data_IF_590464054706
#
_entry.id   IF_590464054706
#
_cell.length_a   1.000
_cell.length_b   1.000
_cell.length_c   1.000
_cell.angle_alpha   90.00
_cell.angle_beta   90.00
_cell.angle_gamma   90.00
#
_symmetry.space_group_name_H-M   'P 1'
#
loop_
_entity.id
_entity.type
_entity.pdbx_description
1 polymer ?
#
# COMPACT_ATOMS: atom_id res chain seq x y z
N UNK A 1 -19.30 -15.13 18.32
CA UNK A 1 -19.84 -14.44 16.28
C UNK A 1 -18.98 -12.96 15.72
N UNK A 2 -17.86 -12.87 16.08
CA UNK A 2 -16.69 -12.02 15.52
C UNK A 2 -15.70 -13.31 14.43
N UNK A 3 -15.95 -14.21 15.31
CA UNK A 3 -14.76 -15.32 14.80
C UNK A 3 -15.06 -15.72 13.36
N UNK A 4 -16.70 -16.43 13.23
CA UNK A 4 -17.52 -17.13 12.31
C UNK A 4 -17.35 -16.00 11.13
N UNK A 5 -18.23 -14.51 11.17
CA UNK A 5 -18.23 -13.74 10.28
C UNK A 5 -16.46 -13.46 9.76
N UNK A 6 -15.19 -13.43 10.28
CA UNK A 6 -13.95 -13.75 10.03
C UNK A 6 -14.00 -14.83 8.86
N UNK A 7 -14.28 -16.11 9.09
CA UNK A 7 -13.71 -17.16 8.58
C UNK A 7 -14.76 -17.18 7.32
N UNK A 8 -16.16 -16.36 7.59
CA UNK A 8 -16.72 -16.62 5.71
C UNK A 8 -16.00 -15.19 5.06
N UNK A 9 -15.75 -14.78 5.13
CA UNK A 9 -14.79 -13.39 4.57
C UNK A 9 -13.59 -13.70 4.26
N UNK A 10 -12.75 -14.44 4.79
CA UNK A 10 -11.67 -14.84 4.42
C UNK A 10 -11.84 -16.10 3.48
N UNK A 11 -12.75 -16.73 3.89
CA UNK A 11 -13.17 -17.53 2.70
C UNK A 11 -13.25 -17.02 0.93
N UNK A 12 -14.32 -16.38 1.13
CA UNK A 12 -15.29 -15.37 0.57
C UNK A 12 -13.98 -14.61 -0.56
N UNK A 13 -13.02 -13.80 0.35
CA UNK A 13 -11.61 -13.20 -0.49
C UNK A 13 -10.59 -14.03 -1.14
N UNK A 14 -10.10 -15.27 -0.68
CA UNK A 14 -9.71 -16.44 -0.95
C UNK A 14 -10.22 -17.07 -2.14
N UNK A 15 -11.46 -17.11 -2.22
CA UNK A 15 -12.07 -17.81 -3.43
C UNK A 15 -12.46 -16.92 -4.23
N UNK A 16 -12.67 -15.45 -4.39
CA UNK A 16 -12.16 -14.77 -5.36
C UNK A 16 -10.99 -14.52 -5.90
N UNK A 17 -10.30 -14.34 -5.13
CA UNK A 17 -8.45 -14.84 -5.87
C UNK A 17 -7.84 -15.39 -6.36
N UNK A 18 -8.55 -16.82 -5.88
CA UNK A 18 -8.26 -18.48 -6.72
C UNK A 18 -8.70 -18.55 -7.70
N UNK A 19 -10.34 -17.71 -7.78
CA UNK A 19 -11.29 -17.96 -8.93
C UNK A 19 -10.29 -16.69 -10.49
N UNK A 20 -9.84 -15.72 -9.82
CA UNK A 20 -9.29 -14.79 -10.65
C UNK A 20 -7.85 -15.09 -10.95
N UNK A 21 -6.91 -15.82 -10.13
CA UNK A 21 -5.97 -16.52 -10.71
C UNK A 21 -6.49 -18.06 -11.66
N UNK A 22 -7.55 -18.88 -11.47
CA UNK A 22 -7.13 -19.44 -12.28
C UNK A 22 -7.88 -19.15 -13.13
N UNK A 23 -8.38 -18.23 -13.66
CA UNK A 23 -9.19 -17.97 -14.84
C UNK A 23 -8.05 -17.07 -15.66
N UNK A 24 -7.26 -16.55 -14.88
CA UNK A 24 -6.35 -15.84 -15.44
C UNK A 24 -5.02 -16.63 -16.23
N UNK A 25 -4.62 -18.29 -15.16
CA UNK A 25 -4.19 -19.03 -15.58
C UNK A 25 -5.09 -19.98 -16.75
N UNK A 26 -5.61 -20.28 -16.77
CA UNK A 26 -6.68 -20.60 -18.05
C UNK A 26 -6.62 -19.67 -19.26
N UNK A 27 -6.92 -18.41 -19.17
CA UNK A 27 -6.23 -17.90 -20.59
C UNK A 27 -4.95 -17.51 -21.02
N UNK A 28 -4.04 -18.11 -19.93
CA UNK A 28 -3.16 -17.63 -20.77
C UNK A 28 -2.57 -19.42 -21.03
N UNK A 29 -3.13 -20.26 -20.68
CA UNK A 29 -3.00 -22.25 -21.18
C UNK A 29 -3.30 -21.85 -22.65
N UNK A 30 -4.37 -20.67 -23.00
CA UNK A 30 -5.14 -21.05 -24.56
C UNK A 30 -3.72 -20.29 -25.60
N UNK A 31 -2.71 -19.17 -24.66
CA UNK A 31 -1.37 -18.17 -25.36
C UNK A 31 -0.83 -19.03 -25.39
N UNK A 32 -0.22 -19.71 -24.21
CA UNK A 32 0.86 -20.27 -24.15
C UNK A 32 1.43 -22.06 -23.77
N UNK A 33 2.19 -22.40 -24.10
CA UNK A 33 2.58 -23.67 -23.67
C UNK A 33 2.14 -24.14 -22.44
N UNK A 34 1.99 -24.93 -22.11
CA UNK A 34 1.30 -25.92 -20.88
C UNK A 34 2.90 -25.61 -19.53
N UNK A 35 3.96 -26.04 -20.40
CA UNK A 35 4.95 -26.47 -19.61
C UNK A 35 5.54 -24.51 -19.38
N UNK A 36 5.02 -23.60 -19.88
CA UNK A 36 5.57 -22.49 -19.63
C UNK A 36 5.05 -21.13 -18.55
N UNK A 37 3.41 -22.27 -18.57
CA UNK A 37 2.58 -21.83 -17.22
C UNK A 37 3.00 -22.60 -15.75
N UNK A 38 3.46 -23.84 -16.06
CA UNK A 38 4.01 -24.71 -14.94
C UNK A 38 5.50 -23.74 -14.48
N UNK A 39 6.43 -23.76 -15.43
CA UNK A 39 7.57 -22.79 -15.19
C UNK A 39 7.67 -21.80 -14.24
N UNK A 40 5.89 -20.77 -14.80
CA UNK A 40 6.25 -19.66 -14.14
C UNK A 40 5.29 -19.77 -13.05
N UNK A 41 4.45 -20.68 -12.72
CA UNK A 41 3.65 -20.71 -11.38
C UNK A 41 5.11 -21.28 -10.20
N UNK A 42 5.85 -21.92 -10.54
CA UNK A 42 7.20 -22.39 -9.84
C UNK A 42 8.09 -21.34 -9.39
N UNK A 43 8.48 -20.88 -10.91
CA UNK A 43 9.26 -19.18 -10.26
C UNK A 43 8.43 -18.80 -9.49
N UNK A 44 7.02 -17.94 -9.91
CA UNK A 44 6.22 -17.12 -8.67
C UNK A 44 6.55 -17.38 -7.77
N UNK A 45 6.00 -19.19 -7.11
CA UNK A 45 5.65 -19.60 -5.84
C UNK A 45 7.10 -19.53 -5.40
N UNK A 46 8.15 -19.60 -6.32
CA UNK A 46 9.67 -19.71 -5.91
C UNK A 46 10.41 -18.12 -5.19
N UNK A 47 10.33 -17.15 -6.02
CA UNK A 47 10.31 -15.71 -6.04
C UNK A 47 10.01 -15.63 -4.75
N UNK A 48 8.45 -15.69 -4.46
CA UNK A 48 7.10 -15.18 -3.44
C UNK A 48 8.00 -16.14 -2.19
N UNK A 49 8.07 -16.89 -1.84
CA UNK A 49 8.67 -17.53 -0.98
C UNK A 49 10.43 -17.40 -0.35
N UNK A 50 11.03 -17.00 -1.25
CA UNK A 50 12.71 -16.31 -1.09
C UNK A 50 11.93 -14.82 -0.37
N UNK A 51 11.34 -13.90 -1.01
CA UNK A 51 10.33 -12.53 -0.88
C UNK A 51 10.34 -12.62 0.59
N UNK A 52 8.85 -13.86 1.05
CA UNK A 52 8.93 -14.09 2.12
C UNK A 52 9.79 -14.01 3.44
N UNK A 53 10.59 -15.18 3.05
CA UNK A 53 11.49 -15.71 3.70
C UNK A 53 13.03 -14.75 4.18
N UNK A 54 13.32 -13.86 2.88
CA UNK A 54 14.51 -12.59 3.20
C UNK A 54 13.64 -11.92 4.18
N UNK A 55 12.17 -11.03 3.44
CA UNK A 55 11.73 -10.26 4.52
C UNK A 55 11.53 -10.77 6.24
N UNK A 56 11.16 -12.05 6.20
CA UNK A 56 11.07 -12.03 7.56
C UNK A 56 12.40 -12.45 8.46
N UNK A 57 13.42 -13.19 7.80
CA UNK A 57 14.62 -12.77 8.40
C UNK A 57 15.70 -11.27 8.67
N UNK A 58 14.93 -10.23 7.45
CA UNK A 58 15.82 -8.92 7.13
C UNK A 58 14.85 -8.22 8.49
N UNK A 59 13.77 -8.40 8.70
CA UNK A 59 13.20 -7.44 9.67
C UNK A 59 12.96 -8.52 11.16
N UNK A 60 13.73 -9.69 11.43
CA UNK A 60 13.50 -10.43 12.30
C UNK A 60 15.36 -10.36 13.27
N UNK A 61 15.67 -10.12 12.15
CA UNK A 61 17.66 -9.89 12.03
C UNK A 61 17.71 -8.20 12.56
N UNK A 62 17.41 -7.58 11.80
CA UNK A 62 17.79 -6.18 11.70
C UNK A 62 17.26 -5.22 12.42
N UNK A 63 15.95 -5.01 12.78
CA UNK A 63 15.25 -3.87 12.52
C UNK A 63 14.59 -4.06 13.68
N UNK A 64 14.40 -4.82 14.71
CA UNK A 64 13.35 -4.66 15.35
C UNK A 64 14.10 -4.26 16.89
N UNK A 65 14.38 -3.16 17.48
CA UNK A 65 14.91 -2.80 18.59
C UNK A 65 13.63 -3.68 19.52
N UNK A 66 13.92 -3.73 20.89
CA UNK A 66 13.51 -3.87 21.90
C UNK A 66 12.01 -4.01 21.51
N UNK A 67 11.26 -5.18 22.14
CA UNK A 67 9.66 -5.10 22.67
C UNK A 67 9.21 -4.46 23.80
N UNK A 68 10.12 -4.08 24.35
CA UNK A 68 9.31 -3.03 25.27
C UNK A 68 9.29 -1.14 25.11
N UNK A 69 7.59 -1.28 25.04
CA UNK A 69 7.18 0.02 24.93
C UNK A 69 7.17 0.87 25.62
N UNK A 70 7.32 0.58 26.76
CA UNK A 70 7.74 2.15 27.19
C UNK A 70 9.13 2.64 27.75
N UNK A 71 9.72 2.19 25.90
CA UNK A 71 11.20 3.11 25.47
C UNK A 71 10.78 3.88 24.66
N UNK A 72 9.58 3.46 23.84
CA UNK A 72 8.97 4.39 22.71
C UNK A 72 8.43 4.93 23.10
N UNK A 73 7.31 4.98 24.39
CA UNK A 73 6.23 5.95 25.33
C UNK A 73 5.84 5.43 26.31
N UNK A 74 6.31 6.22 27.70
CA UNK A 74 5.83 5.77 29.42
C UNK A 74 4.38 5.53 28.52
N UNK A 75 3.34 6.53 28.53
CA UNK A 75 2.13 6.15 28.43
C UNK A 75 2.13 5.38 27.11
N UNK A 76 2.30 4.84 26.44
CA UNK A 76 2.35 3.83 24.90
C UNK A 76 2.05 2.74 25.94
N UNK A 77 3.55 2.17 26.61
CA UNK A 77 3.32 1.18 27.44
C UNK A 77 2.18 0.56 28.33
N UNK A 78 1.19 1.92 28.92
CA UNK A 78 0.48 1.17 29.92
C UNK A 78 -0.57 1.35 28.69
N UNK A 79 -1.23 2.34 27.82
CA UNK A 79 -2.11 1.29 26.54
C UNK A 79 -2.44 0.76 26.01
N UNK A 80 -0.72 0.00 25.98
CA UNK A 80 -0.45 -1.30 25.65
C UNK A 80 -0.87 -2.23 26.64
N UNK A 81 -0.36 -2.17 27.64
CA UNK A 81 -1.11 -3.22 29.29
C UNK A 81 -2.46 -3.16 28.62
N UNK A 82 -3.18 -2.34 28.75
CA UNK A 82 -4.93 -2.33 28.89
C UNK A 82 -5.44 -3.17 27.65
N UNK A 83 -4.81 -2.64 26.52
CA UNK A 83 -5.09 -3.16 24.83
C UNK A 83 -5.19 -4.41 24.77
N UNK A 84 -3.70 -5.31 25.30
CA UNK A 84 -3.54 -6.61 25.44
C UNK A 84 -4.16 -7.64 26.58
N UNK A 85 -5.04 -6.53 27.56
CA UNK A 85 -6.05 -7.34 28.59
C UNK A 85 -7.46 -7.42 27.78
N UNK A 86 -7.86 -6.31 27.06
CA UNK A 86 -9.10 -5.78 26.65
C UNK A 86 -9.12 -6.77 25.28
N UNK A 87 -8.20 -7.45 24.65
CA UNK A 87 -8.25 -8.03 23.01
C UNK A 87 -7.92 -9.56 23.08
N UNK A 88 -7.23 -10.24 24.81
CA UNK A 88 -6.92 -11.17 24.90
C UNK A 88 -5.38 -11.93 24.11
N UNK A 89 -4.87 -10.56 23.75
CA UNK A 89 -3.76 -10.67 22.83
C UNK A 89 -2.42 -10.79 24.07
N UNK A 90 -1.00 -11.30 23.65
CA UNK A 90 0.12 -11.41 24.25
C UNK A 90 0.92 -10.58 23.61
N UNK A 91 1.89 -9.77 24.42
CA UNK A 91 2.73 -8.85 23.76
C UNK A 91 3.95 -9.65 23.24
N UNK A 92 4.15 -11.05 23.69
CA UNK A 92 4.96 -11.87 22.99
C UNK A 92 4.55 -12.42 21.03
N UNK A 93 2.84 -12.74 21.06
CA UNK A 93 2.61 -12.75 20.01
C UNK A 93 2.53 -11.91 18.83
N UNK A 94 2.01 -10.23 19.63
CA UNK A 94 1.84 -9.17 19.13
C UNK A 94 2.57 -8.18 19.35
N UNK A 95 3.70 -8.18 19.38
CA UNK A 95 4.81 -6.67 19.90
C UNK A 95 4.72 -5.82 19.33
N UNK A 96 4.49 -4.87 20.17
CA UNK A 96 4.57 -3.23 19.14
C UNK A 96 6.21 -2.66 19.22
N UNK A 97 6.68 -1.97 18.05
CA UNK A 97 7.96 -1.58 17.77
C UNK A 97 7.41 0.05 17.20
N UNK A 98 8.67 0.48 17.40
CA UNK A 98 9.20 1.76 16.42
C UNK A 98 9.16 1.18 15.13
N UNK A 99 9.30 2.30 13.94
CA UNK A 99 9.65 1.99 12.23
C UNK A 99 11.34 2.18 12.56
N UNK A 100 11.78 2.67 13.27
CA UNK A 100 13.43 3.11 13.96
C UNK A 100 14.13 1.52 13.68
N UNK A 101 15.07 1.71 13.08
CA UNK A 101 16.61 0.56 12.54
C UNK A 101 17.15 0.63 13.76
N UNK A 102 17.53 -0.67 14.69
CA UNK A 102 18.63 -0.52 15.30
C UNK A 102 19.85 -0.82 14.76
N UNK A 103 20.62 0.55 14.80
CA UNK A 103 22.05 0.99 14.34
C UNK A 103 22.92 0.42 14.61
N UNK A 104 22.69 -0.41 15.88
CA UNK A 104 23.92 -1.47 16.36
C UNK A 104 23.36 -2.88 15.91
N UNK A 105 22.48 -3.36 15.56
CA UNK A 105 22.37 -4.46 14.04
C UNK A 105 22.29 -4.46 12.56
N UNK A 106 22.57 -3.37 13.05
CA UNK A 106 23.55 -3.48 11.17
C UNK A 106 24.25 -3.08 10.95
N UNK A 107 25.54 -2.53 12.14
CA UNK A 107 26.80 -2.02 12.33
C UNK A 107 27.48 -2.80 11.32
N UNK A 108 27.69 -4.02 11.60
CA UNK A 108 28.21 -4.99 10.90
C UNK A 108 28.17 -5.34 9.74
N UNK A 109 27.21 -4.73 8.63
CA UNK A 109 26.44 -5.14 7.30
C UNK A 109 27.67 -3.99 6.43
N UNK A 110 27.36 -4.59 5.18
CA UNK A 110 28.07 -3.88 4.29
C UNK A 110 27.63 -2.36 4.00
N UNK A 111 28.17 -1.04 4.20
CA UNK A 111 27.70 0.20 3.76
C UNK A 111 26.26 0.28 2.77
N UNK A 112 26.53 -0.56 1.52
CA UNK A 112 25.41 -0.26 0.64
C UNK A 112 24.22 -0.82 1.22
N UNK A 113 24.14 -1.76 2.06
CA UNK A 113 22.93 -2.62 2.68
C UNK A 113 22.50 -1.68 4.04
N UNK A 114 23.29 -1.03 4.87
CA UNK A 114 22.94 -0.19 5.33
C UNK A 114 22.36 1.04 5.25
N UNK A 115 22.89 1.36 3.92
CA UNK A 115 22.44 2.65 3.20
C UNK A 115 20.85 2.32 2.62
N UNK A 116 20.65 1.15 2.03
CA UNK A 116 19.38 0.75 2.10
C UNK A 116 18.37 0.57 3.13
N UNK A 117 18.51 -0.03 3.99
CA UNK A 117 17.42 -0.24 4.66
C UNK A 117 17.23 0.99 5.51
N UNK A 118 18.27 1.88 5.80
CA UNK A 118 17.94 3.10 5.83
C UNK A 118 16.93 3.97 5.36
N UNK A 119 17.29 3.91 4.39
CA UNK A 119 16.71 4.55 3.54
C UNK A 119 14.85 4.09 3.57
N UNK A 120 15.05 2.58 3.38
CA UNK A 120 13.62 1.86 2.99
C UNK A 120 12.44 2.40 4.46
N UNK A 121 13.48 2.33 6.02
CA UNK A 121 12.72 2.56 6.79
C UNK A 121 12.69 3.78 7.45
N UNK A 122 13.91 4.42 7.50
CA UNK A 122 13.48 6.38 8.03
C UNK A 122 12.39 6.83 7.40
N UNK A 123 12.38 6.40 5.90
CA UNK A 123 10.72 7.17 5.71
C UNK A 123 9.55 6.44 5.96
N UNK A 124 9.46 5.72 6.66
CA UNK A 124 8.15 5.31 7.18
C UNK A 124 8.16 6.00 8.89
N UNK A 125 9.33 5.73 9.03
CA UNK A 125 9.77 6.32 11.13
C UNK A 125 9.44 7.80 10.47
N UNK A 126 9.62 8.53 9.72
CA UNK A 126 9.51 10.26 9.74
C UNK A 126 7.80 10.35 9.63
N UNK A 127 7.47 9.24 8.69
CA UNK A 127 6.06 9.71 8.60
C UNK A 127 4.63 9.62 9.61
N UNK A 128 4.27 9.94 10.13
CA UNK A 128 2.94 10.12 10.71
C UNK A 128 2.09 9.07 10.67
N UNK A 129 2.21 7.72 10.81
CA UNK A 129 1.97 6.55 10.64
C UNK A 129 1.79 5.26 12.16
N UNK A 130 0.84 3.98 11.66
CA UNK A 130 0.74 2.94 12.78
C UNK A 130 0.07 1.78 11.57
N UNK A 131 0.73 0.58 12.01
CA UNK A 131 0.67 -0.17 11.10
C UNK A 131 0.45 -1.71 12.06
N UNK A 132 -0.33 -2.53 11.55
CA UNK A 132 -0.31 -3.94 12.04
C UNK A 132 0.22 -4.56 11.12
N UNK A 133 1.20 -5.51 10.84
CA UNK A 133 2.07 -5.73 9.63
C UNK A 133 2.13 -7.39 10.58
N UNK A 134 2.18 -8.19 9.02
CA UNK A 134 2.52 -9.92 9.64
C UNK A 134 3.71 -10.35 8.71
N UNK A 135 4.77 -10.50 9.05
CA UNK A 135 6.35 -10.58 8.64
C UNK A 135 6.82 -12.16 9.00
N UNK A 136 5.45 -12.81 9.33
CA UNK A 136 5.83 -14.37 9.46
C UNK A 136 5.42 -14.43 11.18
N UNK A 137 5.63 -12.87 12.25
CA UNK A 137 4.35 -12.97 13.02
C UNK A 137 4.11 -12.07 13.08
N UNK A 138 2.62 -11.55 13.51
CA UNK A 138 1.70 -10.12 13.57
C UNK A 138 2.67 -9.41 14.48
N UNK A 139 3.09 -8.48 13.69
CA UNK A 139 3.49 -6.72 14.58
C UNK A 139 2.41 -5.59 14.59
N UNK A 140 2.93 -4.83 15.37
CA UNK A 140 2.16 -3.75 15.09
C UNK A 140 3.63 -2.68 15.08
N UNK A 141 3.43 -1.83 14.06
CA UNK A 141 4.50 -0.54 13.90
C UNK A 141 4.07 1.28 14.29
N UNK A 142 4.62 1.42 14.80
CA UNK A 142 4.04 2.86 15.46
C UNK A 142 5.21 4.08 15.25
N UNK A 143 5.26 5.10 14.22
CA UNK A 143 5.80 6.17 14.49
C UNK A 143 6.28 7.43 15.50
N UNK A 144 7.29 7.68 15.83
CA UNK A 144 7.59 8.57 16.88
C UNK A 144 6.25 10.13 16.93
N UNK A 145 6.66 10.51 15.49
CA UNK A 145 5.87 11.99 14.56
C UNK A 145 4.24 11.27 14.66
N UNK A 146 3.90 10.25 14.90
CA UNK A 146 2.68 10.30 15.48
C UNK A 146 2.20 10.13 16.57
N UNK A 147 3.07 9.63 17.30
CA UNK A 147 2.65 9.72 18.87
C UNK A 147 2.72 11.06 19.52
N UNK A 148 3.67 12.01 19.06
CA UNK A 148 3.99 13.22 19.19
C UNK A 148 2.55 14.35 18.98
N UNK A 149 1.95 13.79 17.95
CA UNK A 149 0.63 14.60 17.11
C UNK A 149 -0.51 14.44 17.94
N UNK A 150 -0.20 13.00 18.71
CA UNK A 150 -1.73 12.53 19.31
C UNK A 150 -2.11 13.09 20.88
N UNK A 151 -2.69 13.11 21.29
CA UNK A 151 -3.30 13.09 22.78
C UNK A 151 -3.26 11.84 23.13
N UNK A 152 -3.43 11.20 24.52
CA UNK A 152 -3.41 10.01 25.42
C UNK A 152 -4.47 9.43 24.52
N UNK A 153 -5.59 9.84 24.53
CA UNK A 153 -7.14 9.04 24.03
C UNK A 153 -7.22 9.06 22.23
N UNK A 154 -6.30 10.05 21.78
CA UNK A 154 -5.91 9.57 20.12
C UNK A 154 -4.97 8.37 20.36
N UNK A 155 -3.91 8.38 21.01
CA UNK A 155 -3.38 7.75 21.04
C UNK A 155 -3.88 6.09 21.23
N UNK A 156 -4.41 5.86 22.15
CA UNK A 156 -5.54 4.90 22.86
C UNK A 156 -6.33 4.29 21.08
N UNK A 157 -6.96 5.56 20.82
CA UNK A 157 -7.92 4.92 19.92
C UNK A 157 -7.09 4.37 18.40
N UNK A 158 -5.99 5.23 18.08
CA UNK A 158 -5.28 4.47 16.86
C UNK A 158 -4.22 2.93 17.45
N UNK A 159 -3.87 2.94 18.73
CA UNK A 159 -3.35 1.65 18.74
C UNK A 159 -4.27 0.52 19.02
N UNK A 160 -5.65 1.28 19.51
CA UNK A 160 -6.68 0.43 19.43
C UNK A 160 -7.35 -0.33 18.13
N UNK A 161 -7.19 0.34 17.48
CA UNK A 161 -7.35 0.67 15.60
C UNK A 161 -6.67 -0.81 15.43
N UNK A 162 -4.83 -0.56 15.50
CA UNK A 162 -4.07 -1.66 15.07
C UNK A 162 -3.96 -2.82 15.79
N UNK A 163 -4.61 -3.22 16.95
CA UNK A 163 -4.63 -4.08 18.08
C UNK A 163 -5.99 -4.79 17.03
N UNK A 164 -7.00 -4.12 16.65
CA UNK A 164 -8.19 -4.53 16.39
C UNK A 164 -7.96 -5.32 14.44
N UNK A 165 -7.06 -4.88 14.20
CA UNK A 165 -6.55 -5.24 12.80
C UNK A 165 -5.81 -6.51 12.78
N UNK A 166 -4.58 -6.77 14.24
CA UNK A 166 -3.89 -7.75 14.86
C UNK A 166 -4.98 -8.83 14.79
N UNK A 167 -6.08 -8.81 15.90
CA UNK A 167 -7.28 -9.49 16.44
C UNK A 167 -8.00 -10.56 15.88
N UNK A 168 -8.29 -9.57 14.54
CA UNK A 168 -9.17 -9.86 13.52
C UNK A 168 -7.89 -10.37 12.44
N UNK A 169 -6.70 -10.38 12.52
CA UNK A 169 -6.06 -11.47 11.54
C UNK A 169 -6.27 -10.43 10.19
N UNK A 170 -6.36 -9.47 10.17
CA UNK A 170 -6.66 -8.91 8.36
C UNK A 170 -5.19 -8.58 7.86
N UNK A 171 -4.13 -8.81 8.48
CA UNK A 171 -2.78 -8.73 7.93
C UNK A 171 -2.86 -10.57 6.91
N UNK A 172 -3.51 -11.54 7.04
CA UNK A 172 -3.22 -12.40 6.44
C UNK A 172 -3.98 -12.34 5.32
N UNK A 173 -4.90 -11.27 4.66
CA UNK A 173 -4.98 -10.83 3.11
C UNK A 173 -4.08 -10.40 2.35
N UNK A 174 -2.90 -9.74 3.30
CA UNK A 174 -2.42 -9.17 1.88
C UNK A 174 -1.48 -9.78 1.22
N UNK A 175 -1.00 -11.26 1.37
CA UNK A 175 -0.13 -12.10 1.25
C UNK A 175 -0.78 -12.69 -0.05
N UNK A 176 -1.96 -13.35 -0.21
CA UNK A 176 -2.82 -13.97 -1.69
C UNK A 176 -2.86 -12.64 -2.19
N UNK A 177 -2.93 -11.20 -2.15
CA UNK A 177 -2.75 -10.14 -2.71
C UNK A 177 -1.95 -9.57 -3.55
N UNK A 178 -0.85 -9.66 -2.86
CA UNK A 178 0.49 -9.76 -3.29
C UNK A 178 1.12 -10.95 -4.28
N UNK A 179 0.37 -11.94 -4.09
CA UNK A 179 0.64 -12.87 -5.09
C UNK A 179 0.07 -12.96 -6.45
N UNK A 180 -1.34 -12.53 -6.24
CA UNK A 180 -2.47 -12.54 -7.39
C UNK A 180 -1.69 -10.83 -7.98
N UNK A 181 -1.23 -10.03 -7.45
CA UNK A 181 -0.93 -8.62 -8.30
C UNK A 181 0.45 -9.06 -8.72
N UNK A 182 1.51 -10.53 -8.25
CA UNK A 182 2.94 -10.90 -9.16
C UNK A 182 2.30 -11.75 -10.11
N UNK A 183 1.64 -12.33 -9.93
CA UNK A 183 0.76 -13.65 -10.96
C UNK A 183 0.72 -13.01 -12.18
N UNK A 184 -0.68 -12.03 -12.10
CA UNK A 184 -0.84 -10.85 -13.08
C UNK A 184 0.01 -10.23 -13.67
N UNK A 185 1.40 -9.81 -12.98
CA UNK A 185 2.38 -9.06 -13.80
C UNK A 185 2.70 -10.27 -14.80
N UNK A 186 3.21 -11.31 -13.82
CA UNK A 186 3.87 -12.59 -14.77
C UNK A 186 3.48 -12.98 -16.11
N UNK A 187 1.90 -13.57 -15.77
CA UNK A 187 1.03 -13.57 -16.63
C UNK A 187 1.14 -12.49 -17.77
N UNK A 188 1.03 -11.13 -17.72
CA UNK A 188 1.40 -10.67 -18.59
C UNK A 188 2.47 -10.60 -19.59
N UNK A 189 3.54 -10.71 -19.25
CA UNK A 189 5.14 -10.51 -19.35
C UNK A 189 5.29 -11.89 -20.43
N UNK A 190 4.71 -13.15 -19.73
CA UNK A 190 4.40 -14.51 -20.86
C UNK A 190 3.85 -14.37 -21.72
N UNK A 191 2.40 -13.44 -21.73
CA UNK A 191 1.62 -13.79 -22.72
C UNK A 191 1.98 -12.79 -23.95
N UNK A 192 2.95 -11.74 -23.78
CA UNK A 192 3.60 -10.75 -24.08
C UNK A 192 4.85 -11.95 -25.13
N UNK A 193 5.54 -12.42 -24.20
CA UNK A 193 6.73 -12.82 -24.56
C UNK A 193 6.01 -14.37 -25.50
N UNK A 194 5.32 -14.70 -25.61
CA UNK A 194 4.97 -15.92 -26.13
C UNK A 194 4.20 -15.63 -27.72
N UNK A 195 3.39 -14.35 -27.65
CA UNK A 195 3.14 -13.37 -28.99
C UNK A 195 4.42 -13.20 -29.53
N UNK A 196 5.70 -12.86 -29.13
CA UNK A 196 6.59 -12.74 -29.66
C UNK A 196 7.48 -13.91 -30.36
N UNK A 197 7.23 -15.72 -29.44
CA UNK A 197 7.83 -16.51 -30.07
C UNK A 197 6.92 -16.81 -31.15
N UNK A 198 5.73 -16.44 -31.03
CA UNK A 198 5.07 -16.85 -32.59
C UNK A 198 4.99 -16.26 -33.72
N UNK A 199 5.88 -15.31 -33.40
CA UNK A 199 6.59 -14.45 -34.47
C UNK A 199 7.81 -14.68 -35.16
N UNK A 200 8.57 -15.76 -34.57
CA UNK A 200 9.65 -16.43 -34.50
C UNK A 200 10.82 -15.37 -34.16
N UNK A 201 12.14 -15.64 -34.94
CA UNK A 201 13.11 -14.38 -34.57
C UNK A 201 13.43 -13.36 -34.79
N UNK A 202 12.63 -13.18 -36.12
CA UNK A 202 12.00 -11.86 -36.15
C UNK A 202 10.88 -11.10 -35.38
N UNK A 203 10.09 -11.61 -35.22
CA UNK A 203 9.44 -10.86 -34.09
C UNK A 203 9.71 -10.07 -32.54
N UNK A 204 10.84 -10.83 -32.18
CA UNK A 204 11.34 -10.24 -30.73
C UNK A 204 12.10 -8.79 -31.20
N UNK A 205 12.93 -8.74 -32.01
CA UNK A 205 13.52 -7.56 -32.57
C UNK A 205 12.93 -6.39 -33.26
N UNK A 206 11.61 -6.71 -33.56
CA UNK A 206 10.22 -5.77 -34.15
C UNK A 206 10.14 -5.46 -33.04
N UNK A 207 9.38 -5.94 -31.71
CA UNK A 207 8.59 -5.63 -30.50
C UNK A 207 10.08 -4.93 -29.77
N UNK A 208 10.66 -5.37 -29.71
CA UNK A 208 11.76 -4.34 -28.58
C UNK A 208 12.25 -2.82 -29.54
N UNK A 209 12.36 -3.12 -30.71
CA UNK A 209 12.49 -1.85 -31.83
C UNK A 209 11.12 -0.75 -31.83
N UNK A 210 10.44 -1.64 -31.67
CA UNK A 210 8.91 -0.73 -31.82
C UNK A 210 8.35 -0.40 -30.16
N UNK A 211 8.99 -1.26 -29.41
CA UNK A 211 8.60 -0.31 -27.78
C UNK A 211 9.70 0.65 -27.59
N UNK A 212 10.74 0.23 -27.99
CA UNK A 212 12.08 1.32 -27.88
C UNK A 212 11.48 2.81 -28.49
N UNK A 213 11.52 2.24 -29.71
CA UNK A 213 10.73 3.90 -30.60
C UNK A 213 9.61 4.41 -30.31
N UNK A 214 8.79 3.77 -29.80
CA UNK A 214 7.76 4.44 -29.23
C UNK A 214 7.98 5.28 -28.39
N UNK A 215 8.76 4.99 -27.12
CA UNK A 215 9.03 5.10 -26.16
C UNK A 215 10.10 6.65 -26.04
N UNK A 216 11.09 6.20 -27.23
CA UNK A 216 11.75 7.81 -27.52
C UNK A 216 10.94 9.13 -28.37
N UNK A 217 9.73 8.84 -29.47
CA UNK A 217 8.71 9.37 -30.17
C UNK A 217 8.16 10.66 -29.16
N UNK A 218 7.03 9.14 -27.71
CA UNK A 218 6.16 10.06 -26.90
C UNK A 218 7.43 11.01 -26.25
N UNK A 219 8.43 10.64 -25.90
CA UNK A 219 9.62 11.40 -24.85
C UNK A 219 9.56 13.16 -25.86
N UNK A 220 9.49 12.90 -27.14
CA UNK A 220 10.68 13.71 -27.74
C UNK A 220 9.11 14.69 -28.41
N UNK A 221 8.46 13.98 -28.89
CA UNK A 221 7.25 14.93 -29.18
C UNK A 221 6.03 15.64 -27.76
N UNK A 222 6.46 15.23 -26.40
CA UNK A 222 5.73 15.42 -25.67
C UNK A 222 6.86 16.59 -24.82
N UNK A 223 7.67 16.89 -25.27
CA UNK A 223 8.19 18.18 -24.94
C UNK A 223 9.17 18.59 -24.27
N UNK A 224 9.21 16.84 -23.00
CA UNK A 224 9.86 16.53 -21.75
C UNK A 224 10.51 15.87 -22.06
N UNK A 225 11.43 16.04 -23.04
CA UNK A 225 12.99 15.42 -22.82
C UNK A 225 13.78 15.40 -22.35
N UNK A 226 14.00 17.14 -22.14
CA UNK A 226 14.50 17.53 -21.00
C UNK A 226 14.90 17.28 -19.66
N UNK A 227 13.31 17.14 -19.27
CA UNK A 227 12.71 16.85 -17.98
C UNK A 227 13.32 15.38 -17.58
N UNK A 228 13.69 14.70 -18.79
CA UNK A 228 13.67 12.87 -18.43
C UNK A 228 15.06 12.66 -18.10
N UNK A 229 16.26 13.55 -19.15
CA UNK A 229 17.37 13.57 -19.11
C UNK A 229 18.21 14.21 -17.39
N UNK A 230 17.49 14.96 -17.74
CA UNK A 230 18.50 15.73 -16.11
C UNK A 230 18.30 14.62 -14.30
N UNK A 231 19.33 14.88 -14.17
CA UNK A 231 19.55 14.07 -12.58
C UNK A 231 18.69 14.65 -11.72
N UNK A 232 18.00 13.84 -11.18
CA UNK A 232 17.05 13.82 -9.82
C UNK A 232 16.97 15.10 -9.28
N UNK A 233 18.31 15.32 -8.43
CA UNK A 233 18.92 16.38 -7.86
C UNK A 233 18.87 17.77 -8.20
N UNK A 234 18.99 17.90 -9.96
CA UNK A 234 18.23 19.28 -10.76
C UNK A 234 17.10 19.62 -10.87
N UNK A 235 16.27 18.34 -10.32
CA UNK A 235 14.74 18.74 -10.76
C UNK A 235 14.13 19.57 -9.00
N UNK A 236 13.66 20.55 -9.09
CA UNK A 236 12.35 21.02 -8.85
C UNK A 236 11.23 19.57 -8.26
N UNK A 237 11.04 20.10 -7.17
CA UNK A 237 9.84 19.10 -6.82
C UNK A 237 8.58 19.25 -7.97
N UNK A 238 7.89 20.51 -8.46
CA UNK A 238 6.91 20.32 -9.26
C UNK A 238 7.56 19.80 -11.00
N UNK A 239 8.76 19.78 -11.14
CA UNK A 239 9.23 19.12 -12.61
C UNK A 239 9.78 17.94 -12.11
N UNK A 240 9.47 17.52 -11.07
CA UNK A 240 9.74 15.66 -10.73
C UNK A 240 8.03 15.25 -10.82
N UNK A 241 7.09 15.95 -10.54
CA UNK A 241 6.00 15.28 -10.62
C UNK A 241 5.57 15.43 -12.20
N UNK A 242 5.95 16.40 -12.47
CA UNK A 242 5.79 16.27 -14.45
C UNK A 242 6.45 15.23 -15.11
N UNK A 243 7.79 15.03 -14.44
CA UNK A 243 9.05 14.01 -15.34
C UNK A 243 7.78 12.60 -14.91
N UNK A 244 7.55 12.46 -13.62
CA UNK A 244 6.72 11.21 -13.37
C UNK A 244 5.34 11.28 -13.87
N UNK A 245 4.35 12.02 -14.04
CA UNK A 245 3.74 12.52 -15.34
C UNK A 245 3.85 11.96 -16.68
N UNK A 246 5.13 12.46 -17.32
CA UNK A 246 5.49 12.29 -18.11
C UNK A 246 5.93 10.67 -18.70
N UNK A 247 6.53 10.09 -17.43
CA UNK A 247 6.74 8.76 -17.56
C UNK A 247 5.73 8.01 -17.59
N UNK A 248 4.64 8.05 -17.11
CA UNK A 248 3.52 7.17 -17.10
C UNK A 248 3.18 7.67 -18.09
N UNK A 249 3.06 8.73 -19.10
CA UNK A 249 2.39 8.77 -20.12
C UNK A 249 3.31 7.74 -21.50
N UNK A 250 4.54 7.70 -21.53
CA UNK A 250 5.41 7.10 -22.16
C UNK A 250 5.27 5.88 -22.41
N UNK A 251 5.50 5.28 -20.39
CA UNK A 251 5.00 3.85 -20.39
C UNK A 251 3.43 3.41 -21.55
N UNK A 252 2.62 4.37 -21.26
CA UNK A 252 1.08 3.71 -22.00
C UNK A 252 1.56 3.85 -23.07
N UNK A 253 2.14 4.81 -23.81
CA UNK A 253 2.25 4.94 -25.35
C UNK A 253 3.38 3.47 -25.89
N UNK A 254 4.11 3.37 -24.78
CA UNK A 254 4.93 1.80 -25.02
C UNK A 254 4.35 0.80 -24.87
N UNK A 255 3.43 0.72 -24.15
CA UNK A 255 2.66 -0.13 -24.19
C UNK A 255 1.90 -0.70 -25.24
N UNK A 256 1.06 0.42 -25.58
CA UNK A 256 0.55 0.07 -26.69
C UNK A 256 1.25 -0.18 -27.98
N UNK A 257 2.11 0.67 -28.32
CA UNK A 257 2.87 0.12 -29.24
C UNK A 257 3.77 -1.17 -29.18
N UNK A 258 3.89 -1.84 -28.60
CA UNK A 258 4.43 -3.08 -28.10
C UNK A 258 2.69 -3.81 -28.57
N UNK A 259 1.57 -3.35 -28.02
CA UNK A 259 0.31 -4.29 -28.06
C UNK A 259 0.07 -4.51 -29.71
N UNK A 260 0.32 -3.17 -30.56
CA UNK A 260 0.21 -3.20 -31.80
C UNK A 260 1.34 -4.12 -32.45
N UNK A 261 2.27 -3.44 -32.37
CA UNK A 261 3.76 -4.80 -32.62
C UNK A 261 2.88 -6.21 -32.54
N UNK A 262 2.46 -6.59 -31.32
CA UNK A 262 2.37 -7.56 -30.93
C UNK A 262 1.19 -8.53 -32.03
N UNK A 263 0.19 -7.74 -32.23
CA UNK A 263 -1.10 -7.93 -32.97
C UNK A 263 -0.86 -8.42 -34.50
N UNK A 264 0.53 -7.88 -35.30
CA UNK A 264 0.47 -7.60 -36.03
C UNK A 264 0.75 -9.74 -36.41
N UNK A 265 1.37 -10.25 -35.47
CA UNK A 265 2.18 -11.45 -35.44
C UNK A 265 1.00 -12.43 -34.91
N UNK A 266 0.29 -11.97 -34.09
CA UNK A 266 -0.91 -13.26 -33.08
C UNK A 266 -2.17 -11.92 -33.10
N UNK A 267 -3.12 -11.83 -33.90
CA UNK A 267 -4.69 -11.53 -33.74
C UNK A 267 -4.82 -11.65 -32.68
N UNK A 268 -4.84 -12.62 -31.96
CA UNK A 268 -5.79 -12.67 -30.88
C UNK A 268 -5.00 -12.28 -29.59
N UNK A 269 -4.16 -11.57 -29.69
CA UNK A 269 -3.34 -10.74 -28.57
C UNK A 269 -3.50 -9.89 -27.84
N UNK A 270 -4.09 -8.95 -28.88
CA UNK A 270 -5.07 -7.71 -27.97
C UNK A 270 -5.90 -8.04 -26.75
N UNK A 271 -6.69 -8.77 -27.57
CA UNK A 271 -8.23 -9.47 -26.67
C UNK A 271 -7.41 -10.10 -25.62
N UNK A 272 -6.56 -11.32 -25.42
CA UNK A 272 -5.76 -11.73 -24.42
C UNK A 272 -5.15 -10.42 -23.32
N UNK A 273 -4.49 -9.74 -23.99
CA UNK A 273 -3.95 -8.11 -23.37
C UNK A 273 -5.02 -7.03 -22.57
N UNK A 274 -6.10 -7.45 -22.94
CA UNK A 274 -7.43 -6.46 -22.72
C UNK A 274 -8.01 -7.56 -21.59
N UNK A 275 -8.59 -8.58 -21.89
CA UNK A 275 -8.98 -9.78 -20.46
C UNK A 275 -7.91 -9.66 -19.51
N UNK A 276 -6.51 -9.18 -19.69
CA UNK A 276 -5.38 -9.48 -18.42
C UNK A 276 -5.63 -8.37 -17.70
N UNK A 277 -6.18 -7.61 -18.67
CA UNK A 277 -6.52 -6.24 -17.81
C UNK A 277 -7.19 -5.50 -17.40
N UNK A 278 -8.00 -6.44 -17.75
CA UNK A 278 -9.78 -6.14 -16.87
C UNK A 278 -9.53 -7.04 -16.06
N UNK A 279 -9.02 -8.06 -15.76
CA UNK A 279 -8.41 -8.92 -14.63
C UNK A 279 -8.22 -8.10 -13.68
N UNK A 280 -6.96 -7.70 -13.71
CA UNK A 280 -5.96 -7.19 -12.68
C UNK A 280 -6.74 -5.71 -12.27
N UNK A 281 -7.79 -5.05 -13.01
CA UNK A 281 -8.61 -4.07 -12.82
C UNK A 281 -9.72 -4.90 -11.68
N UNK A 282 -10.19 -5.35 -12.10
CA UNK A 282 -11.21 -6.28 -11.16
C UNK A 282 -11.01 -6.38 -9.80
N UNK A 283 -9.40 -7.30 -9.91
CA UNK A 283 -9.22 -7.47 -8.76
C UNK A 283 -8.82 -6.46 -7.93
N UNK A 284 -8.27 -5.30 -8.40
CA UNK A 284 -7.70 -4.16 -7.80
C UNK A 284 -9.14 -3.74 -6.87
N UNK A 285 -10.38 -3.59 -7.55
CA UNK A 285 -11.66 -2.82 -7.07
C UNK A 285 -11.96 -3.68 -5.96
N UNK A 286 -12.02 -5.43 -5.91
CA UNK A 286 -12.55 -6.09 -5.22
C UNK A 286 -11.47 -6.04 -4.06
N UNK A 287 -10.03 -6.10 -4.03
CA UNK A 287 -9.06 -6.13 -2.87
C UNK A 287 -9.23 -5.05 -2.40
N UNK A 288 -9.42 -3.43 -3.09
CA UNK A 288 -9.72 -2.24 -2.64
C UNK A 288 -11.35 -2.10 -1.42
N UNK A 289 -11.88 -3.43 -2.07
CA UNK A 289 -13.27 -2.91 -1.26
C UNK A 289 -13.44 -4.12 -0.03
N UNK A 290 -12.74 -5.09 -0.01
CA UNK A 290 -12.24 -5.91 1.39
C UNK A 290 -11.26 -4.71 2.26
N UNK A 291 -10.43 -4.38 1.64
CA UNK A 291 -9.41 -3.55 2.44
C UNK A 291 -10.35 -2.76 3.31
N UNK A 292 -11.00 -1.96 2.56
CA UNK A 292 -12.16 -0.84 3.40
C UNK A 292 -12.66 -1.20 4.15
N UNK A 293 -13.56 -2.91 3.82
CA UNK A 293 -14.36 -3.10 5.09
C UNK A 293 -13.80 -3.62 6.18
N UNK A 294 -12.08 -3.76 5.95
CA UNK A 294 -11.44 -4.15 7.49
C UNK A 294 -10.95 -3.05 8.28
N UNK A 295 -10.74 -2.03 7.38
CA UNK A 295 -10.84 -0.36 7.74
C UNK A 295 -11.75 -0.85 9.35
N UNK A 296 -13.06 -0.60 8.36
CA UNK A 296 -14.19 -0.18 8.89
C UNK A 296 -14.74 -1.00 10.30
N UNK A 297 -13.95 -2.46 10.44
CA UNK A 297 -14.27 -3.28 11.03
C UNK A 297 -13.33 -3.22 12.64
N UNK A 298 -11.62 -2.65 12.08
CA UNK A 298 -11.22 -2.46 12.87
C UNK A 298 -11.02 -0.60 13.51
N UNK A 299 -11.88 0.08 12.99
CA UNK A 299 -12.50 1.07 13.60
C UNK A 299 -13.65 0.47 14.54
N UNK A 300 -14.67 -0.16 14.65
CA UNK A 300 -15.24 -0.30 15.40
C UNK A 300 -14.94 -1.56 16.70
N UNK A 301 -14.04 -2.42 16.31
CA UNK A 301 -12.92 -3.40 17.20
C UNK A 301 -12.12 -2.43 17.69
N UNK A 302 -11.90 -1.45 17.74
CA UNK A 302 -11.07 -0.05 18.52
C UNK A 302 -11.93 0.46 19.55
N UNK A 303 -13.32 0.44 19.40
CA UNK A 303 -14.35 0.95 20.09
C UNK A 303 -14.81 -0.18 21.14
N UNK A 304 -14.70 -1.38 20.35
CA UNK A 304 -15.13 -2.36 21.72
C UNK A 304 -13.70 -3.05 22.26
N UNK A 305 -12.49 -2.60 21.90
CA UNK A 305 -11.39 -2.70 23.03
C UNK A 305 -11.46 -1.47 23.86
N UNK A 306 -12.56 -0.50 24.00
CA UNK A 306 -12.21 0.54 25.00
C UNK A 306 -11.77 1.94 24.31
N UNK A 307 -11.58 1.87 23.22
CA UNK A 307 -11.44 3.40 22.38
C UNK A 307 -12.79 4.26 22.39
N UNK A 308 -11.90 5.44 22.16
CA UNK A 308 -13.77 6.87 22.32
C UNK A 308 -13.82 6.42 20.33
N UNK A 309 -15.13 6.70 20.41
CA UNK A 309 -14.97 6.60 18.77
C UNK A 309 -14.30 7.99 18.19
N UNK A 310 -15.05 9.37 19.16
CA UNK A 310 -14.81 10.71 18.75
C UNK A 310 -13.06 11.34 18.99
N UNK A 311 -12.55 10.23 19.77
CA UNK A 311 -10.66 10.26 19.75
C UNK A 311 -10.31 9.81 18.50
N UNK A 312 -10.51 8.52 18.06
CA UNK A 312 -10.21 8.66 16.72
C UNK A 312 -10.71 9.08 15.64
N UNK A 313 -11.96 10.01 15.52
CA UNK A 313 -12.16 10.82 14.51
C UNK A 313 -11.01 11.67 14.63
N UNK A 314 -11.04 12.27 15.65
CA UNK A 314 -10.02 13.33 15.88
C UNK A 314 -8.77 12.93 15.31
N UNK A 315 -8.04 11.82 15.99
CA UNK A 315 -6.81 11.23 15.16
C UNK A 315 -6.85 11.17 13.95
N UNK A 316 -8.01 10.71 12.93
CA UNK A 316 -7.61 10.71 11.72
C UNK A 316 -7.91 11.86 11.09
N UNK A 317 -8.14 12.65 11.73
CA UNK A 317 -8.33 14.04 10.99
C UNK A 317 -6.47 15.17 11.12
N UNK A 318 -6.16 14.74 12.24
CA UNK A 318 -5.16 15.62 12.57
C UNK A 318 -4.06 14.93 12.08
N UNK A 319 -3.83 13.62 11.53
CA UNK A 319 -3.17 12.83 10.36
C UNK A 319 -3.33 13.64 8.95
N UNK A 320 -4.60 13.98 8.53
CA UNK A 320 -4.75 14.17 7.39
C UNK A 320 -4.46 15.76 6.71
N UNK A 321 -5.01 16.76 7.86
CA UNK A 321 -4.49 17.63 7.91
C UNK A 321 -2.84 18.17 8.24
N UNK A 322 -1.90 17.28 8.97
CA UNK A 322 -0.70 17.15 8.19
C UNK A 322 -0.25 16.90 7.37
N UNK A 323 -1.30 15.83 6.62
CA UNK A 323 -0.30 15.46 5.03
C UNK A 323 -1.31 16.51 3.99
N UNK A 324 -2.51 16.78 3.98
CA UNK A 324 -2.65 17.89 2.84
C UNK A 324 -1.84 19.66 3.34
N UNK A 325 -1.27 19.94 4.61
CA UNK A 325 -0.69 21.07 4.69
C UNK A 325 0.90 21.05 4.45
N UNK A 326 1.38 19.82 4.42
CA UNK A 326 2.69 19.37 4.00
C UNK A 326 2.84 19.52 2.71
N UNK A 327 1.68 18.82 1.56
CA UNK A 327 1.80 18.64 0.78
C UNK A 327 1.54 20.19 -0.04
N UNK A 328 0.29 21.56 0.50
CA UNK A 328 0.37 22.56 0.27
C UNK A 328 1.54 23.01 0.79
N UNK A 329 2.53 23.14 1.34
CA UNK A 329 3.76 24.08 1.48
C UNK A 329 4.48 23.70 0.20
N UNK A 330 4.93 22.50 -0.32
CA UNK A 330 5.36 21.91 -1.60
C UNK A 330 4.65 22.47 -2.64
N UNK A 331 3.30 22.09 -2.81
CA UNK A 331 2.78 22.24 -4.46
C UNK A 331 2.25 23.57 -4.06
N UNK A 332 2.36 24.60 -3.20
CA UNK A 332 1.13 25.44 -3.17
C UNK A 332 -0.17 25.49 -2.80
N UNK A 333 -0.56 24.20 -3.67
CA UNK A 333 -2.08 24.07 -3.99
C UNK A 333 -2.53 22.48 -3.75
N UNK A 334 -2.92 22.27 -3.28
CA UNK A 334 -3.54 20.96 -3.85
C UNK A 334 -4.05 20.45 -4.82
N UNK A 335 -3.39 19.42 -5.89
CA UNK A 335 -3.88 18.86 -6.85
C UNK A 335 -5.13 17.84 -6.88
N UNK A 336 -5.55 19.08 -7.68
CA UNK A 336 -7.21 18.89 -8.65
C UNK A 336 -7.09 17.27 -9.19
N UNK A 337 -7.79 16.18 -8.83
CA UNK A 337 -8.20 15.47 -9.60
C UNK A 337 -9.41 15.47 -10.40
N UNK A 338 -9.16 14.50 -11.79
CA UNK A 338 -10.57 14.65 -12.77
C UNK A 338 -12.01 13.85 -12.05
N UNK A 339 -12.98 13.68 -12.39
CA UNK A 339 -14.12 12.63 -11.68
C UNK A 339 -13.75 11.56 -11.75
N UNK A 340 -13.41 11.13 -13.09
CA UNK A 340 -13.22 9.37 -13.39
C UNK A 340 -11.98 9.17 -12.57
N UNK A 341 -11.04 10.10 -12.47
CA UNK A 341 -9.63 9.72 -11.82
C UNK A 341 -9.87 9.61 -10.03
N UNK A 342 -10.62 10.27 -9.74
CA UNK A 342 -11.13 10.35 -8.36
C UNK A 342 -12.15 9.05 -8.05
N UNK A 343 -13.15 8.82 -8.63
CA UNK A 343 -13.89 7.42 -8.68
C UNK A 343 -13.07 6.12 -9.13
N UNK A 344 -11.73 6.33 -9.76
CA UNK A 344 -10.83 4.95 -10.01
C UNK A 344 -10.19 4.48 -8.52
N UNK A 345 -9.34 5.77 -8.05
CA UNK A 345 -8.63 5.81 -6.86
C UNK A 345 -9.84 5.74 -6.09
N UNK A 346 -10.91 5.81 -6.06
CA UNK A 346 -11.45 5.86 -4.39
C UNK A 346 -12.33 4.37 -4.71
N UNK A 347 -12.55 3.57 -5.35
CA UNK A 347 -12.38 2.05 -5.97
C UNK A 347 -11.75 1.66 -5.50
N UNK A 348 -10.37 1.58 -6.36
CA UNK A 348 -9.33 1.13 -6.11
C UNK A 348 -8.15 1.04 -4.39
N UNK A 349 -8.57 2.52 -3.68
CA UNK A 349 -8.33 3.10 -2.77
C UNK A 349 -8.10 1.60 -1.48
N UNK A 350 -6.97 1.28 -0.60
CA UNK A 350 -7.13 0.17 0.22
C UNK A 350 -7.56 0.73 1.61
N UNK A 351 -7.81 1.94 1.20
CA UNK A 351 -8.63 2.48 2.82
C UNK A 351 -9.70 3.45 2.39
N UNK A 352 -10.65 3.61 3.33
CA UNK A 352 -11.79 4.55 2.76
C UNK A 352 -11.15 6.03 3.35
N UNK A 353 -12.07 6.81 2.30
CA UNK A 353 -12.01 8.33 2.74
C UNK A 353 -12.44 8.41 4.74
N UNK A 354 -11.27 9.56 4.71
CA UNK A 354 -11.33 9.96 6.37
C UNK A 354 -13.13 10.13 6.64
N UNK A 355 -13.78 11.05 5.85
CA UNK A 355 -15.28 11.87 6.37
C UNK A 355 -16.05 10.47 5.95
N UNK A 356 -16.05 9.15 4.98
CA UNK A 356 -16.82 7.76 5.15
C UNK A 356 -16.48 6.77 6.77
N UNK A 357 -15.15 7.32 7.30
CA UNK A 357 -14.76 6.81 8.56
C UNK A 357 -15.18 7.38 10.06
N UNK A 358 -15.18 8.41 9.42
CA UNK A 358 -15.36 9.48 11.07
C UNK A 358 -17.72 9.34 10.94
N UNK A 359 -18.11 9.46 9.43
CA UNK A 359 -19.28 9.57 9.36
C UNK A 359 -20.32 7.75 10.21
N UNK A 360 -18.66 7.03 9.84
CA UNK A 360 -19.59 5.20 10.33
C UNK A 360 -19.24 5.16 12.01
N UNK A 361 -17.64 6.26 12.56
CA UNK A 361 -17.56 6.33 13.99
C UNK A 361 -18.66 7.29 14.71
N UNK A 362 -19.61 8.13 13.91
CA UNK A 362 -20.34 8.95 14.44
C UNK A 362 -21.52 8.10 14.98
N UNK A 363 -21.99 7.29 13.50
CA UNK A 363 -22.84 6.45 14.14
C UNK A 363 -22.99 5.54 15.52
N UNK A 364 -21.28 5.09 15.97
CA UNK A 364 -21.12 4.27 16.95
C UNK A 364 -21.39 5.53 17.91
N UNK A 365 -21.07 6.68 17.57
CA UNK A 365 -20.17 7.87 18.98
C UNK A 365 -21.92 7.39 19.25
N UNK A 366 -23.59 7.47 18.89
CA UNK A 366 -24.41 8.41 18.99
C UNK A 366 -25.28 6.77 19.43
N UNK A 367 -24.68 5.30 19.02
CA UNK A 367 -25.23 4.42 19.98
C UNK A 367 -24.48 4.21 20.97
N UNK A 368 -23.55 4.50 21.57
CA UNK A 368 -22.84 4.74 22.59
C UNK A 368 -23.33 6.13 23.56
N UNK A 369 -23.93 6.62 23.63
CA UNK A 369 -24.64 7.75 24.17
C UNK A 369 -23.77 9.36 24.50
N UNK A 370 -22.96 9.48 23.06
CA UNK A 370 -22.40 10.50 22.99
C UNK A 370 -23.32 11.67 21.91
N UNK A 371 -23.24 13.14 22.73
CA UNK A 371 -24.23 13.96 21.95
C UNK A 371 -24.05 14.39 20.94
N UNK A 372 -24.56 14.75 19.40
CA UNK A 372 -24.65 14.95 18.26
C UNK A 372 -23.93 16.25 18.53
N UNK A 373 -23.84 17.35 19.76
CA UNK A 373 -22.17 18.27 19.78
C UNK A 373 -21.24 17.94 19.96
N UNK A 374 -20.91 16.95 20.87
CA UNK A 374 -19.66 16.32 20.82
C UNK A 374 -19.22 15.81 19.12
N UNK A 375 -20.25 15.23 19.12
CA UNK A 375 -20.15 14.64 17.69
C UNK A 375 -19.38 15.51 16.30
N UNK A 376 -20.39 15.99 16.66
CA UNK A 376 -20.12 17.76 15.32
C UNK A 376 -18.51 18.21 15.83
N UNK A 377 -17.95 18.44 17.13
CA UNK A 377 -16.94 19.05 17.33
C UNK A 377 -15.96 18.56 17.27
N UNK A 378 -16.25 16.76 17.21
CA UNK A 378 -15.12 15.74 16.74
C UNK A 378 -14.75 15.53 15.28
N UNK A 379 -16.06 15.73 14.48
CA UNK A 379 -16.02 15.76 12.89
C UNK A 379 -15.87 17.06 12.37
N UNK A 380 -15.99 18.79 12.80
CA UNK A 380 -16.05 19.32 11.93
C UNK A 380 -15.48 20.73 12.58
N UNK A 381 -14.95 20.32 13.71
CA UNK A 381 -14.41 21.41 14.68
C UNK A 381 -13.11 21.64 14.33
N UNK A 382 -12.37 22.60 14.66
CA UNK A 382 -11.07 22.90 14.22
C UNK A 382 -9.91 22.13 14.57
N UNK A 383 -8.81 21.48 13.92
CA UNK A 383 -7.98 20.56 14.18
C UNK A 383 -6.49 21.50 13.74
N UNK A 384 -6.27 21.92 15.02
CA UNK A 384 -4.82 22.50 15.27
C UNK A 384 -3.89 21.65 14.79
N UNK A 385 -2.99 21.80 13.92
CA UNK A 385 -1.59 20.89 13.68
C UNK A 385 -0.43 21.89 14.16
N UNK A 386 0.29 21.86 14.69
CA UNK A 386 1.43 23.20 14.43
C UNK A 386 2.66 22.36 13.53
N UNK A 387 3.57 23.84 13.00
CA UNK A 387 4.43 23.31 12.03
C UNK A 387 5.08 22.60 12.12
N UNK A 388 5.77 21.83 13.58
CA UNK A 388 6.55 21.32 13.72
C UNK A 388 5.75 19.29 13.63
N UNK A 389 4.67 19.62 13.26
CA UNK A 389 4.18 18.38 12.67
C UNK A 389 3.92 18.20 11.13
N UNK A 390 4.41 19.27 10.57
CA UNK A 390 4.63 18.81 8.98
C UNK A 390 5.96 17.91 8.55
N UNK A 391 5.28 17.24 7.72
CA UNK A 391 6.74 16.56 7.16
C UNK A 391 7.53 17.64 6.13
N UNK A 392 8.49 16.98 6.20
CA UNK A 392 9.74 17.42 5.32
C UNK A 392 9.58 17.33 3.97
N UNK A 393 9.74 18.44 3.05
CA UNK A 393 9.85 18.51 1.86
C UNK A 393 10.56 17.17 1.38
N UNK A 394 11.97 16.83 1.47
CA UNK A 394 12.43 15.49 1.07
C UNK A 394 11.55 14.42 1.32
N UNK A 395 10.37 14.47 2.95
CA UNK A 395 10.03 12.89 2.87
C UNK A 395 8.68 12.81 2.12
N UNK A 396 8.05 14.17 1.52
CA UNK A 396 7.04 14.05 0.98
C UNK A 396 7.20 13.53 -0.69
N UNK A 397 8.56 14.17 -1.00
CA UNK A 397 9.37 14.20 -2.19
C UNK A 397 9.24 12.32 -2.35
N UNK A 398 10.08 11.97 -1.65
CA UNK A 398 9.87 10.61 -1.50
C UNK A 398 8.93 9.45 -1.64
N UNK A 399 7.85 10.44 -0.70
CA UNK A 399 6.11 9.73 -0.68
C UNK A 399 5.42 9.35 -2.26
N UNK A 400 6.20 10.51 -3.03
CA UNK A 400 5.60 10.84 -3.95
C UNK A 400 6.26 10.30 -5.25
N UNK A 401 7.77 9.68 -5.10
CA UNK A 401 8.71 8.82 -5.74
C UNK A 401 7.86 7.34 -5.71
N UNK A 402 7.07 6.77 -4.99
CA UNK A 402 6.59 5.83 -5.27
C UNK A 402 5.42 5.41 -5.80
#
# INVERSE_FOLDING_TARGET
MTAQLYTARHVASAAVHYTATLGLLATTALVAPVWAIGAAAVLVGGISYIGIKSQKKVFEENLLQHPDVSVISPNLGKIAKELYAASGLSATDFPIYDFRIDEKKIADKPEGVRKALREQFNSMADVHNAAAMNLGKPIIMISKPLLALLDDAEEKAVLAHEFAHAAAKHQHLSMPQKLLGTGITLANGLTRFAAFLSAGWVGVPVAIVTGIGAKIAAARWGGKWDLLKKPNEQLSMPERLERKKAGQKIKVIGAIGTTVAASLFNPLYPFFYAATKAVAAATKVVTGAFSRSNEYQADRGAVELGASPLALITALRKMKTVQEESLKEVFGTLPKSGFLSTAWKNATATHPTIPRRAARLADIARKKGFTDAQINAAVNGNVAVGPEHRMAPALIEKMLAR
#
